data_IF_482328686213
#
_entry.id   IF_482328686213
#
_cell.length_a   1.000
_cell.length_b   1.000
_cell.length_c   1.000
_cell.angle_alpha   90.00
_cell.angle_beta   90.00
_cell.angle_gamma   90.00
#
_symmetry.space_group_name_H-M   'P 1'
#
loop_
_entity.id
_entity.type
_entity.pdbx_description
1 polymer ?
#
# COMPACT_ATOMS: atom_id res chain seq x y z
N UNK A 1 9.57 -27.10 23.32
CA UNK A 1 10.18 -25.51 22.29
C UNK A 1 10.33 -26.11 20.99
N UNK A 2 9.34 -26.16 20.11
CA UNK A 2 9.57 -26.21 18.45
C UNK A 2 9.56 -24.94 18.48
N UNK A 3 10.41 -23.80 17.53
CA UNK A 3 10.22 -22.50 17.07
C UNK A 3 9.89 -23.15 15.61
N UNK A 4 8.67 -21.94 15.35
CA UNK A 4 8.35 -22.07 13.95
C UNK A 4 9.24 -21.71 12.76
N UNK A 5 9.07 -22.91 11.81
CA UNK A 5 9.90 -22.44 10.46
C UNK A 5 9.05 -22.50 9.16
N UNK A 6 7.54 -21.95 9.52
CA UNK A 6 7.05 -22.10 8.93
C UNK A 6 6.43 -20.72 8.02
N UNK A 7 6.94 -19.90 9.59
CA UNK A 7 6.97 -18.13 9.04
C UNK A 7 8.30 -17.50 7.79
N UNK A 8 9.10 -18.66 8.49
CA UNK A 8 10.42 -17.78 7.80
C UNK A 8 10.18 -18.47 5.96
N UNK A 9 9.56 -19.88 5.69
CA UNK A 9 9.23 -20.18 4.71
C UNK A 9 8.51 -19.88 3.54
N UNK A 10 7.10 -18.60 4.04
CA UNK A 10 6.29 -18.12 3.34
C UNK A 10 6.41 -16.63 3.33
N UNK A 11 7.62 -15.91 3.84
CA UNK A 11 8.44 -14.22 3.43
C UNK A 11 9.45 -14.77 2.44
N UNK A 12 10.38 -16.16 2.24
CA UNK A 12 11.07 -16.50 1.44
C UNK A 12 10.56 -16.91 0.13
N UNK A 13 9.78 -17.71 -0.20
CA UNK A 13 8.92 -18.19 -1.45
C UNK A 13 8.19 -16.93 -1.86
N UNK A 14 7.44 -16.09 -1.10
CA UNK A 14 6.79 -14.90 -1.77
C UNK A 14 8.34 -14.07 -2.35
N UNK A 15 9.68 -13.86 -2.10
CA UNK A 15 11.01 -13.26 -2.38
C UNK A 15 11.13 -13.98 -3.79
N UNK A 16 11.19 -15.41 -3.74
CA UNK A 16 12.10 -16.26 -4.83
C UNK A 16 11.38 -16.00 -6.42
N UNK A 17 10.04 -16.48 -5.96
CA UNK A 17 8.79 -15.90 -7.13
C UNK A 17 8.74 -14.86 -8.29
N UNK A 18 9.70 -13.73 -8.01
CA UNK A 18 9.70 -12.80 -8.37
C UNK A 18 10.37 -12.88 -10.43
N UNK A 19 11.18 -14.03 -9.71
CA UNK A 19 11.91 -13.81 -10.92
C UNK A 19 11.56 -14.79 -12.41
N UNK A 20 10.55 -15.37 -12.31
CA UNK A 20 9.71 -16.22 -13.82
C UNK A 20 8.24 -15.48 -14.19
N UNK A 21 8.08 -15.10 -13.77
CA UNK A 21 6.47 -14.39 -13.25
C UNK A 21 6.20 -13.32 -13.59
N UNK A 22 6.76 -11.86 -13.73
CA UNK A 22 6.82 -10.90 -13.61
C UNK A 22 6.15 -10.34 -14.15
N UNK A 23 6.87 -11.08 -15.56
CA UNK A 23 6.25 -10.47 -17.23
C UNK A 23 5.29 -9.54 -17.14
N UNK A 24 3.88 -9.76 -16.92
CA UNK A 24 2.69 -9.40 -17.35
C UNK A 24 2.16 -8.32 -16.30
N UNK A 25 2.20 -8.08 -15.05
CA UNK A 25 2.82 -7.15 -13.85
C UNK A 25 3.78 -6.58 -13.44
N UNK A 26 4.88 -6.84 -14.33
CA UNK A 26 5.96 -5.72 -14.20
C UNK A 26 5.68 -4.48 -15.19
N UNK A 27 5.46 -3.42 -14.94
CA UNK A 27 5.71 -1.91 -15.69
C UNK A 27 6.29 -2.39 -16.60
N UNK A 28 5.56 -1.71 -18.36
CA UNK A 28 6.62 -1.60 -19.02
C UNK A 28 7.86 -0.48 -18.71
N UNK A 29 8.89 -1.13 -18.93
CA UNK A 29 10.26 -0.63 -19.01
C UNK A 29 9.96 0.63 -20.09
N UNK A 30 9.50 1.75 -19.91
CA UNK A 30 9.42 3.06 -20.68
C UNK A 30 8.36 3.74 -20.89
N UNK A 31 8.18 4.24 -19.53
CA UNK A 31 7.71 5.69 -19.13
C UNK A 31 8.57 6.50 -18.58
N UNK A 32 9.06 7.53 -19.06
CA UNK A 32 9.68 8.62 -18.07
C UNK A 32 9.07 9.35 -17.48
N UNK A 33 9.65 9.62 -16.51
CA UNK A 33 9.41 9.98 -14.96
C UNK A 33 8.74 10.72 -15.09
N UNK A 34 6.74 10.50 -14.70
CA UNK A 34 6.53 11.15 -14.58
C UNK A 34 5.96 12.46 -13.44
N UNK A 35 6.24 13.41 -13.50
CA UNK A 35 6.21 14.64 -12.18
C UNK A 35 4.34 14.09 -12.10
N UNK A 36 4.22 14.41 -11.06
CA UNK A 36 2.38 14.74 -10.81
C UNK A 36 1.89 15.47 -11.37
N UNK A 37 0.85 15.23 -12.18
CA UNK A 37 0.41 16.50 -13.23
C UNK A 37 -0.50 17.30 -12.08
N UNK A 38 -0.77 18.76 -12.08
CA UNK A 38 -1.27 19.72 -11.46
C UNK A 38 -2.62 19.39 -11.30
N UNK A 39 -3.49 18.74 -11.97
CA UNK A 39 -5.06 17.65 -11.77
C UNK A 39 -4.67 16.87 -10.94
N UNK A 40 -3.45 15.84 -11.07
CA UNK A 40 -3.20 14.67 -10.42
C UNK A 40 -3.12 15.22 -8.64
N UNK A 41 -2.12 16.27 -8.57
CA UNK A 41 -1.94 17.19 -6.89
C UNK A 41 -3.37 17.08 -6.81
N UNK A 42 -4.06 18.11 -7.39
CA UNK A 42 -5.13 18.84 -6.78
C UNK A 42 -6.09 17.75 -6.19
N UNK A 43 -6.38 16.31 -7.53
CA UNK A 43 -7.57 15.25 -7.58
C UNK A 43 -7.13 14.16 -6.29
N UNK A 44 -6.14 14.26 -5.90
CA UNK A 44 -5.41 13.10 -4.75
C UNK A 44 -5.19 14.24 -3.22
N UNK A 45 -5.18 15.42 -3.43
CA UNK A 45 -4.94 16.37 -2.39
C UNK A 45 -3.01 16.14 -2.15
N UNK A 46 -2.29 15.47 -2.83
CA UNK A 46 -0.95 15.60 -2.78
C UNK A 46 -0.38 17.15 -3.14
N UNK A 47 0.57 17.31 -1.85
CA UNK A 47 1.21 18.48 -1.99
C UNK A 47 2.51 18.38 -3.30
N UNK A 48 2.88 20.05 -3.99
CA UNK A 48 3.27 19.87 -4.99
C UNK A 48 4.91 19.34 -4.81
N UNK A 49 5.13 20.25 -3.37
CA UNK A 49 6.63 19.75 -2.94
C UNK A 49 6.60 19.56 -1.86
N UNK A 50 7.62 18.23 -1.14
CA UNK A 50 7.58 18.29 0.51
C UNK A 50 8.95 17.38 0.35
N UNK A 51 9.41 17.04 1.58
CA UNK A 51 10.12 16.15 2.05
C UNK A 51 9.18 15.21 2.69
N UNK A 52 9.68 13.82 1.83
CA UNK A 52 9.14 12.57 1.74
C UNK A 52 9.94 11.37 2.89
N UNK A 53 8.97 11.09 4.02
CA UNK A 53 9.70 10.21 4.66
C UNK A 53 9.20 8.74 4.48
N UNK A 54 9.69 7.94 3.46
CA UNK A 54 9.19 6.61 3.15
C UNK A 54 9.37 5.65 4.22
N UNK A 55 8.53 4.70 4.25
CA UNK A 55 8.63 3.35 5.09
C UNK A 55 7.67 2.08 4.29
N UNK A 56 9.11 1.56 4.04
CA UNK A 56 9.26 0.20 3.43
C UNK A 56 8.12 -0.46 4.11
N UNK A 57 8.22 -1.94 3.31
CA UNK A 57 7.77 -2.74 3.44
C UNK A 57 8.07 -3.82 4.58
N UNK A 58 7.12 -4.81 4.80
CA UNK A 58 8.57 -6.49 5.36
C UNK A 58 9.39 -6.88 4.33
N UNK A 59 10.69 -6.80 4.13
CA UNK A 59 11.38 -7.51 3.25
C UNK A 59 12.50 -7.54 3.79
N UNK A 60 12.57 -7.80 5.09
CA UNK A 60 14.04 -7.67 6.11
C UNK A 60 15.33 -6.99 5.29
N UNK A 61 14.97 -6.03 5.23
CA UNK A 61 16.07 -5.43 4.25
C UNK A 61 16.70 -5.98 3.13
N UNK A 62 16.04 -6.75 2.30
CA UNK A 62 16.35 -7.24 1.45
C UNK A 62 15.81 -6.41 -0.09
N UNK A 63 15.17 -5.22 -0.30
CA UNK A 63 15.29 -4.48 -0.89
C UNK A 63 15.18 -2.88 -0.43
N UNK A 64 15.46 -1.83 -1.10
CA UNK A 64 15.19 -0.59 -1.06
C UNK A 64 14.63 0.35 -2.38
N UNK A 65 13.56 -0.59 -2.10
CA UNK A 65 12.40 -0.02 -3.67
C UNK A 65 11.59 0.59 -3.62
N UNK A 66 11.52 1.42 -2.25
CA UNK A 66 10.71 3.00 -2.16
C UNK A 66 10.96 4.06 -3.13
N UNK A 67 12.23 4.52 -3.71
CA UNK A 67 12.50 4.99 -4.58
C UNK A 67 11.83 4.53 -6.08
N UNK A 68 11.90 3.60 -6.48
CA UNK A 68 11.38 3.23 -7.54
C UNK A 68 9.37 3.00 -7.70
N UNK A 69 8.70 2.75 -6.44
CA UNK A 69 7.60 3.48 -6.28
C UNK A 69 6.96 4.06 -6.90
N UNK A 70 5.73 4.25 -7.78
CA UNK A 70 4.84 5.30 -8.80
C UNK A 70 6.01 5.46 -9.31
N UNK A 71 6.80 5.12 -10.10
CA UNK A 71 7.76 5.40 -11.46
C UNK A 71 8.30 6.64 -10.74
N UNK A 72 8.87 6.09 -9.43
CA UNK A 72 9.44 7.34 -8.90
C UNK A 72 9.27 8.35 -8.44
N UNK A 73 8.16 8.72 -8.51
CA UNK A 73 7.89 10.52 -8.43
C UNK A 73 8.04 11.16 -7.00
N UNK A 74 7.64 10.48 -6.04
CA UNK A 74 8.30 11.00 -4.92
C UNK A 74 9.38 10.90 -4.20
N UNK A 75 10.71 10.14 -5.11
CA UNK A 75 12.27 10.64 -5.10
C UNK A 75 13.45 11.22 -5.76
N UNK A 76 12.17 12.17 -6.37
CA UNK A 76 12.61 12.90 -7.64
C UNK A 76 12.11 14.56 -7.06
N UNK A 77 12.70 15.20 -7.41
CA UNK A 77 12.50 16.90 -7.31
C UNK A 77 11.03 16.96 -8.11
N UNK A 78 10.06 17.82 -7.64
CA UNK A 78 9.94 18.79 -6.53
C UNK A 78 10.21 18.11 -5.23
N UNK A 79 10.11 16.71 -4.92
CA UNK A 79 10.26 15.90 -3.91
C UNK A 79 11.94 15.82 -3.28
N UNK A 80 11.86 15.32 -2.22
CA UNK A 80 13.24 15.11 -1.45
C UNK A 80 12.94 13.67 -0.81
N UNK A 81 13.17 12.31 -0.85
CA UNK A 81 13.60 11.30 -0.16
C UNK A 81 14.25 10.99 1.01
N UNK A 82 13.35 10.41 1.89
CA UNK A 82 14.56 9.74 2.86
C UNK A 82 14.01 8.79 3.76
N UNK A 83 14.45 7.38 3.25
CA UNK A 83 13.80 6.27 3.52
C UNK A 83 14.33 6.09 5.38
N UNK A 84 13.13 5.62 5.77
CA UNK A 84 13.39 5.90 7.60
C UNK A 84 13.76 4.18 7.89
N UNK A 85 14.97 4.22 8.46
CA UNK A 85 15.04 2.81 8.38
C UNK A 85 14.62 2.11 10.01
N UNK A 86 14.00 0.61 9.73
CA UNK A 86 13.02 0.24 11.22
C UNK A 86 13.17 -1.31 10.88
N UNK A 87 13.22 -2.58 11.73
CA UNK A 87 13.10 -3.77 11.59
C UNK A 87 12.81 -4.48 10.11
N UNK A 88 11.50 -4.32 9.55
CA UNK A 88 11.51 -4.35 8.69
C UNK A 88 10.87 -6.13 8.35
N UNK A 89 10.94 -6.88 9.56
CA UNK A 89 10.76 -8.05 10.31
C UNK A 89 9.39 -8.48 10.55
N UNK A 90 8.92 -9.69 10.87
CA UNK A 90 7.59 -9.76 11.54
C UNK A 90 7.62 -10.05 12.95
N UNK A 91 8.18 -9.88 13.64
CA UNK A 91 8.79 -9.67 14.97
C UNK A 91 7.94 -8.44 15.80
N UNK A 92 7.22 -8.88 16.79
CA UNK A 92 6.76 -7.68 17.54
C UNK A 92 7.44 -6.23 17.50
N UNK A 93 8.47 -6.36 17.98
CA UNK A 93 9.28 -4.84 18.24
C UNK A 93 9.50 -3.85 16.81
N UNK A 94 9.04 -4.89 15.30
CA UNK A 94 9.32 -3.91 14.16
C UNK A 94 8.08 -2.71 14.07
N UNK A 95 7.12 -3.25 14.34
CA UNK A 95 6.07 -1.95 14.02
C UNK A 95 6.52 -0.77 15.39
N UNK A 96 6.60 -1.12 16.73
CA UNK A 96 6.66 0.26 17.47
C UNK A 96 7.95 0.56 16.93
N UNK A 97 9.15 0.14 16.95
CA UNK A 97 10.25 0.70 16.52
C UNK A 97 9.90 1.73 15.28
N UNK A 98 9.37 1.15 14.50
CA UNK A 98 8.57 2.13 13.27
C UNK A 98 8.22 2.96 13.72
N UNK A 99 7.70 3.24 14.00
CA UNK A 99 6.52 4.07 14.93
C UNK A 99 7.08 5.52 15.45
N UNK A 100 8.16 4.69 16.60
CA UNK A 100 9.22 5.94 17.57
C UNK A 100 10.05 6.77 16.18
N UNK A 101 10.90 5.71 15.01
CA UNK A 101 11.50 6.24 14.29
C UNK A 101 11.01 7.04 13.53
N UNK A 102 9.71 7.31 12.51
CA UNK A 102 9.01 8.06 11.76
C UNK A 102 8.57 8.86 12.81
N UNK A 103 8.04 9.16 14.14
CA UNK A 103 7.99 9.89 14.98
C UNK A 103 8.95 11.24 15.14
N UNK A 104 9.96 10.64 15.13
CA UNK A 104 10.93 11.76 15.48
C UNK A 104 11.68 12.35 14.20
N UNK A 105 11.38 11.43 12.87
CA UNK A 105 12.10 12.11 11.66
C UNK A 105 10.80 13.16 11.38
N UNK A 106 9.75 13.16 11.69
CA UNK A 106 8.12 13.92 11.30
C UNK A 106 8.38 15.40 12.23
N UNK A 107 8.68 15.18 13.46
CA UNK A 107 9.27 16.14 14.85
C UNK A 107 10.55 16.98 13.88
N UNK A 108 11.66 16.39 13.52
CA UNK A 108 12.45 17.29 12.99
C UNK A 108 12.57 18.14 11.84
N UNK A 109 11.96 17.55 10.76
CA UNK A 109 11.39 17.85 9.36
C UNK A 109 10.75 19.16 9.49
N UNK A 110 11.56 19.98 8.94
CA UNK A 110 11.19 21.56 8.52
C UNK A 110 9.68 20.98 7.28
N UNK A 111 8.91 22.12 7.26
CA UNK A 111 7.96 22.60 5.71
C UNK A 111 7.42 21.53 5.52
N UNK A 112 7.12 21.21 4.42
CA UNK A 112 6.14 20.02 3.99
C UNK A 112 6.63 18.82 3.72
N UNK A 113 5.78 17.93 4.97
CA UNK A 113 6.10 16.50 4.97
C UNK A 113 5.08 15.73 4.23
N UNK A 114 5.36 14.22 3.69
CA UNK A 114 4.72 13.06 3.18
C UNK A 114 5.03 12.41 3.76
N UNK A 115 4.63 11.24 4.44
CA UNK A 115 5.00 10.35 5.07
C UNK A 115 3.94 9.10 4.36
N UNK A 116 5.32 8.56 2.94
CA UNK A 116 4.98 7.77 1.95
C UNK A 116 5.17 6.18 2.85
N UNK A 117 4.02 4.94 2.79
CA UNK A 117 4.02 4.13 3.54
C UNK A 117 3.38 2.58 2.90
N UNK A 118 5.04 1.62 2.41
CA UNK A 118 4.12 0.60 2.00
C UNK A 118 3.95 -0.75 3.01
N UNK A 119 2.97 -1.45 2.90
CA UNK A 119 2.69 -2.37 3.43
C UNK A 119 2.78 -2.67 4.68
N UNK A 120 3.62 -3.35 5.29
CA UNK A 120 4.05 -3.52 7.13
C UNK A 120 4.26 -1.57 7.53
N UNK A 121 4.65 -0.76 6.53
CA UNK A 121 5.37 0.76 6.81
C UNK A 121 3.94 1.25 6.65
N UNK A 122 2.91 1.20 5.85
CA UNK A 122 1.47 1.70 6.28
C UNK A 122 0.97 1.69 7.54
N UNK A 123 0.52 -0.26 8.03
CA UNK A 123 0.73 0.02 9.39
C UNK A 123 1.33 0.73 10.69
N UNK A 124 2.63 0.90 10.19
CA UNK A 124 3.49 2.09 11.11
C UNK A 124 2.59 3.16 11.18
N UNK A 125 2.09 3.69 9.72
CA UNK A 125 2.02 4.83 9.72
C UNK A 125 0.45 5.46 10.33
N UNK A 126 -0.58 4.18 10.31
CA UNK A 126 -1.72 4.23 11.01
C UNK A 126 -2.15 3.83 12.24
N UNK A 127 -0.65 3.26 12.85
CA UNK A 127 -0.44 3.33 14.49
C UNK A 127 -0.22 4.92 14.70
N UNK A 128 0.65 5.10 14.22
CA UNK A 128 1.36 6.68 14.49
C UNK A 128 0.62 7.34 14.46
N UNK A 129 -0.80 7.79 13.34
CA UNK A 129 -1.86 7.98 13.67
C UNK A 129 -3.06 8.20 14.69
N UNK A 130 -2.81 7.17 15.12
CA UNK A 130 -3.95 6.57 16.24
C UNK A 130 -3.37 7.23 17.48
N UNK A 131 -2.10 7.47 17.50
CA UNK A 131 -1.51 7.93 19.09
C UNK A 131 -1.29 9.25 18.90
N UNK A 132 -0.68 9.92 17.64
CA UNK A 132 -0.45 11.38 17.43
C UNK A 132 -2.19 11.99 16.62
N UNK A 133 -2.82 11.85 16.87
CA UNK A 133 -3.72 12.20 16.25
C UNK A 133 -4.55 14.03 17.10
N UNK A 134 -4.37 13.21 18.41
CA UNK A 134 -4.66 14.44 19.21
C UNK A 134 -3.22 15.31 19.98
N UNK A 135 -2.04 15.19 19.47
CA UNK A 135 -0.99 15.33 20.05
C UNK A 135 -0.84 17.12 19.54
N UNK A 136 -0.70 17.98 20.08
CA UNK A 136 -0.84 19.29 19.29
C UNK A 136 0.81 19.53 19.09
N UNK A 137 1.88 18.99 19.32
CA UNK A 137 3.43 19.18 19.02
C UNK A 137 3.48 18.16 17.77
N UNK A 138 2.94 17.80 17.28
CA UNK A 138 3.36 17.01 15.83
C UNK A 138 2.68 17.99 15.00
N UNK A 139 3.33 18.01 13.27
CA UNK A 139 3.09 18.78 11.94
C UNK A 139 1.24 18.92 11.79
N UNK A 140 0.65 19.64 12.14
CA UNK A 140 -0.67 19.99 11.18
C UNK A 140 -0.94 19.72 10.18
N UNK A 141 -2.43 19.51 9.76
CA UNK A 141 -2.76 18.79 8.55
C UNK A 141 -2.40 19.35 7.51
N UNK A 142 -1.53 20.98 7.72
CA UNK A 142 -1.65 22.10 6.51
C UNK A 142 0.39 21.77 6.17
N UNK A 143 0.91 20.61 7.04
CA UNK A 143 2.27 20.40 6.82
C UNK A 143 2.35 19.18 6.80
N UNK A 144 1.55 18.22 7.22
CA UNK A 144 1.60 16.87 7.13
C UNK A 144 0.43 16.03 6.02
N UNK A 145 1.00 15.34 5.44
CA UNK A 145 0.06 14.23 4.70
C UNK A 145 0.58 12.56 4.24
N UNK A 146 -0.42 12.16 4.28
CA UNK A 146 0.12 10.73 4.55
C UNK A 146 -0.12 10.07 2.92
N UNK A 147 1.19 9.36 2.35
CA UNK A 147 0.71 8.39 0.79
C UNK A 147 0.70 6.83 2.31
N UNK A 148 -0.31 6.15 2.07
CA UNK A 148 -0.39 4.98 2.20
C UNK A 148 -0.70 3.79 1.01
N UNK A 149 0.33 2.83 0.97
CA UNK A 149 -0.44 2.03 -0.26
C UNK A 149 0.08 0.62 0.06
N UNK A 150 -0.28 -0.51 -0.93
CA UNK A 150 -0.64 -2.02 -0.16
C UNK A 150 -0.72 -2.02 1.42
N UNK A 151 -1.90 -1.24 1.70
CA UNK A 151 -2.07 -1.04 3.24
C UNK A 151 -3.10 -2.37 3.73
N UNK A 152 -2.56 -3.19 4.21
CA UNK A 152 -3.58 -4.10 4.71
C UNK A 152 -4.16 -3.86 5.70
N UNK A 153 -4.30 -3.10 6.57
CA UNK A 153 -5.56 -1.99 7.34
C UNK A 153 -5.86 -0.40 6.66
N UNK A 154 -5.93 -1.04 5.25
CA UNK A 154 -7.21 0.05 4.30
C UNK A 154 -8.58 -0.26 4.81
N UNK A 155 -8.46 1.12 5.49
CA UNK A 155 -9.90 0.85 6.01
C UNK A 155 -11.24 0.74 4.80
N UNK A 156 -11.16 0.50 3.67
CA UNK A 156 -12.22 -0.09 2.72
C UNK A 156 -11.69 -1.10 2.23
N UNK A 157 -11.45 -2.02 2.73
CA UNK A 157 -11.28 -3.75 2.28
C UNK A 157 -9.77 -4.13 2.41
N UNK A 158 -9.25 -3.48 3.39
CA UNK A 158 -8.05 -4.02 4.37
C UNK A 158 -8.29 -5.56 4.71
N UNK A 159 -7.02 -6.81 4.38
CA UNK A 159 -7.51 -8.31 4.70
C UNK A 159 -7.00 -8.26 6.28
N UNK A 160 -5.99 -7.34 7.29
CA UNK A 160 -6.17 -7.22 8.43
C UNK A 160 -6.78 -6.32 9.40
N UNK A 161 -8.16 -5.98 9.00
CA UNK A 161 -8.87 -4.86 9.50
C UNK A 161 -10.11 -6.58 10.28
N UNK A 162 -9.69 -6.35 11.20
CA UNK A 162 -10.52 -7.44 12.22
C UNK A 162 -9.93 -8.77 12.52
N UNK A 163 -8.52 -9.00 12.00
CA UNK A 163 -8.10 -10.12 11.87
C UNK A 163 -6.42 -9.84 12.43
N UNK A 164 -5.78 -10.98 12.58
CA UNK A 164 -4.64 -11.16 13.90
C UNK A 164 -3.47 -10.19 13.25
N UNK A 165 -2.76 -9.64 13.12
CA UNK A 165 -1.17 -8.83 13.25
C UNK A 165 -0.09 -9.83 13.59
N UNK A 166 1.06 -9.05 13.32
CA UNK A 166 2.20 -9.63 14.15
C UNK A 166 2.37 -8.90 15.58
N UNK A 167 1.63 -8.12 15.89
CA UNK A 167 0.71 -7.63 17.27
C UNK A 167 -0.39 -7.95 18.21
N UNK A 168 -1.39 -7.65 17.49
CA UNK A 168 -3.03 -7.36 18.27
C UNK A 168 -3.76 -7.70 16.90
N UNK A 169 -5.08 -7.52 17.35
CA UNK A 169 -5.89 -7.68 15.80
C UNK A 169 -5.61 -6.59 15.79
N UNK A 170 -6.10 -6.31 13.79
CA UNK A 170 -5.64 -4.87 13.18
C UNK A 170 -6.60 -4.31 13.06
N UNK A 171 -6.65 -2.73 13.56
CA UNK A 171 -7.48 -2.18 13.57
C UNK A 171 -7.31 -1.08 12.54
N UNK A 172 -8.52 -0.54 11.50
CA UNK A 172 -8.49 0.03 10.09
C UNK A 172 -8.10 0.93 10.30
N UNK A 173 -7.40 1.78 9.38
CA UNK A 173 -6.11 3.00 9.16
C UNK A 173 -7.71 4.12 9.56
N UNK A 174 -7.48 5.21 10.64
CA UNK A 174 -8.47 5.93 10.85
C UNK A 174 -8.18 6.74 9.59
N UNK A 175 -9.68 7.06 9.52
CA UNK A 175 -10.18 7.99 8.10
C UNK A 175 -10.44 9.56 8.74
N UNK A 176 -10.78 9.50 10.61
CA UNK A 176 -11.26 10.85 10.61
C UNK A 176 -10.02 11.71 11.54
N UNK A 177 -8.33 11.19 10.97
CA UNK A 177 -7.59 12.13 11.95
C UNK A 177 -7.38 13.20 11.03
N UNK A 178 -6.71 14.40 11.61
CA UNK A 178 -6.43 15.61 11.40
C UNK A 178 -5.99 15.93 9.64
N UNK A 179 -4.97 14.70 9.60
CA UNK A 179 -4.13 14.74 8.49
C UNK A 179 -4.99 14.77 7.27
N UNK A 180 -4.65 14.78 5.52
CA UNK A 180 -5.13 14.61 5.22
C UNK A 180 -4.15 12.86 4.64
N UNK A 181 -4.98 12.09 3.82
CA UNK A 181 -4.74 10.65 3.79
C UNK A 181 -5.41 10.25 2.61
N UNK A 182 -3.85 9.85 1.87
CA UNK A 182 -4.16 9.30 0.37
C UNK A 182 -3.79 8.00 0.33
N UNK A 183 -5.00 6.33 0.30
CA UNK A 183 -4.41 5.34 0.26
C UNK A 183 -4.87 4.89 -1.11
N UNK A 184 -3.69 4.13 -1.47
CA UNK A 184 -3.29 3.88 -2.95
C UNK A 184 -3.55 2.00 -2.55
N UNK A 185 -4.79 1.81 -3.47
CA UNK A 185 -4.70 -0.25 -3.43
C UNK A 185 -4.62 -0.20 -5.09
N UNK A 186 -3.89 -1.42 -5.23
CA UNK A 186 -3.67 -2.38 -6.60
C UNK A 186 -5.01 -2.91 -6.20
N UNK A 187 -6.19 -2.81 -7.26
CA UNK A 187 -6.95 -3.98 -7.49
C UNK A 187 -6.91 -5.10 -7.61
N UNK A 188 -7.47 -6.18 -6.65
CA UNK A 188 -6.57 -7.82 -6.05
C UNK A 188 -5.53 -7.68 -5.10
N UNK A 189 -5.14 -6.80 -4.88
CA UNK A 189 -3.98 -6.63 -4.36
C UNK A 189 -4.83 -7.12 -2.83
N UNK A 190 -4.41 -8.47 -2.86
CA UNK A 190 -5.75 -9.40 -1.24
C UNK A 190 -4.94 -8.96 -0.26
N UNK A 191 -3.64 -8.29 0.24
CA UNK A 191 -3.72 -7.13 1.20
C UNK A 191 -4.33 -5.79 1.46
N UNK A 192 -4.60 -4.77 0.42
CA UNK A 192 -4.92 -3.95 0.44
C UNK A 192 -6.51 -3.95 -0.14
N UNK A 193 -7.01 -4.61 -1.17
CA UNK A 193 -8.30 -5.06 -1.64
C UNK A 193 -8.44 -6.66 -1.25
N UNK A 194 -8.74 -7.02 0.00
CA UNK A 194 -9.53 -8.17 0.07
C UNK A 194 -10.93 -8.50 0.18
N UNK A 195 -11.67 -9.32 -0.58
CA UNK A 195 -12.72 -9.84 -0.56
C UNK A 195 -13.76 -9.55 1.00
N UNK A 196 -14.71 -8.84 1.24
CA UNK A 196 -15.44 -9.17 2.14
C UNK A 196 -16.36 -10.24 2.29
N UNK A 197 -16.77 -11.19 1.56
CA UNK A 197 -17.64 -12.35 1.24
C UNK A 197 -16.33 -13.30 0.99
N UNK A 198 -16.11 -14.19 2.21
CA UNK A 198 -15.55 -14.84 2.44
C UNK A 198 -15.65 -16.47 1.35
N UNK A 199 -16.87 -16.56 1.70
CA UNK A 199 -17.77 -17.86 1.03
C UNK A 199 -17.41 -17.69 -0.58
N UNK A 200 -16.82 -16.78 -1.44
CA UNK A 200 -16.59 -16.67 -2.61
C UNK A 200 -15.13 -17.06 -3.28
N UNK A 201 -15.29 -18.58 -3.30
CA UNK A 201 -13.67 -19.65 -3.07
C UNK A 201 -13.25 -18.78 -4.72
N UNK A 202 -13.85 -18.03 -4.82
CA UNK A 202 -12.87 -17.58 -6.47
C UNK A 202 -12.30 -15.86 -6.38
N UNK A 203 -13.11 -15.42 -5.31
CA UNK A 203 -12.77 -14.45 -5.00
C UNK A 203 -11.49 -13.95 -4.39
N UNK A 204 -11.22 -15.51 -2.86
CA UNK A 204 -10.81 -15.56 -2.28
C UNK A 204 -9.58 -15.50 -2.83
N UNK A 205 -9.23 -16.93 -3.51
CA UNK A 205 -8.06 -17.00 -4.64
C UNK A 205 -7.69 -16.30 -5.56
N UNK A 206 -8.11 -15.18 -6.22
CA UNK A 206 -7.82 -14.68 -7.14
C UNK A 206 -7.27 -13.53 -5.74
N UNK A 207 -7.58 -13.23 -4.67
CA UNK A 207 -6.77 -12.29 -3.73
C UNK A 207 -5.69 -13.14 -3.04
N UNK A 208 -5.73 -14.19 -3.16
CA UNK A 208 -4.47 -14.80 -2.24
C UNK A 208 -3.46 -14.92 -3.57
N UNK A 209 -3.72 -14.95 -4.62
CA UNK A 209 -2.31 -14.89 -5.69
C UNK A 209 -2.31 -13.05 -5.81
N UNK A 210 -3.35 -12.10 -5.75
CA UNK A 210 -2.92 -11.09 -5.85
C UNK A 210 -1.87 -10.71 -4.69
N UNK A 211 -1.70 -11.08 -3.49
CA UNK A 211 -0.55 -11.12 -2.80
C UNK A 211 0.71 -11.41 -2.82
N UNK A 212 0.94 -12.48 -3.97
CA UNK A 212 1.89 -13.10 -4.88
C UNK A 212 1.98 -11.76 -5.85
N UNK A 213 1.40 -11.70 -6.70
CA UNK A 213 1.53 -11.30 -8.34
C UNK A 213 1.10 -9.06 -8.22
N UNK A 214 0.52 -8.83 -7.19
CA UNK A 214 0.19 -7.44 -7.19
C UNK A 214 0.87 -7.11 -6.17
N UNK A 215 0.41 -7.52 -4.96
CA UNK A 215 1.01 -6.44 -3.58
C UNK A 215 2.68 -5.93 -4.03
N UNK A 216 3.87 -7.13 -4.37
CA UNK A 216 4.81 -6.84 -4.67
C UNK A 216 5.26 -5.50 -5.48
N UNK A 217 4.55 -5.33 -6.14
CA UNK A 217 4.74 -4.38 -7.51
C UNK A 217 3.67 -3.23 -7.75
N UNK A 218 4.32 -2.41 -7.51
CA UNK A 218 3.60 -1.01 -7.26
C UNK A 218 4.52 0.45 -7.89
N UNK A 219 5.64 -0.29 -8.66
CA UNK A 219 6.79 0.69 -9.25
C UNK A 219 5.84 1.07 -10.79
N UNK A 220 5.32 0.50 -11.28
CA UNK A 220 3.91 0.69 -12.46
C UNK A 220 3.15 1.76 -11.92
N UNK A 221 2.70 2.22 -11.42
CA UNK A 221 1.38 2.75 -10.47
C UNK A 221 1.58 3.76 -11.10
N UNK A 222 0.75 4.09 -11.85
CA UNK A 222 0.54 5.69 -12.63
C UNK A 222 -0.32 6.65 -12.13
N UNK A 223 -0.15 7.47 -10.81
CA UNK A 223 -0.55 8.08 -10.28
C UNK A 223 -1.54 9.88 -11.46
N UNK A 224 -1.24 9.55 -11.96
CA UNK A 224 -1.77 10.46 -13.42
C UNK A 224 -2.84 9.82 -13.77
N UNK A 225 -3.00 8.91 -13.93
CA UNK A 225 -4.13 7.69 -14.01
C UNK A 225 -5.46 8.33 -14.19
N UNK A 226 -6.16 8.62 -15.33
CA UNK A 226 -7.65 9.49 -15.34
C UNK A 226 -8.41 8.29 -14.79
N UNK A 227 -8.63 7.18 -15.37
CA UNK A 227 -9.32 6.05 -14.84
C UNK A 227 -8.85 5.08 -13.33
N UNK A 228 -8.18 6.27 -12.89
CA UNK A 228 -8.13 5.52 -10.89
C UNK A 228 -9.50 5.50 -10.89
N UNK A 229 -10.32 4.73 -10.06
CA UNK A 229 -11.04 5.19 -9.40
C UNK A 229 -11.01 5.77 -7.39
N UNK A 230 -11.39 6.72 -7.25
CA UNK A 230 -11.40 7.40 -6.50
C UNK A 230 -12.62 8.15 -6.05
N UNK A 231 -12.38 7.92 -4.34
CA UNK A 231 -13.47 8.17 -3.32
C UNK A 231 -12.91 8.66 -2.35
N UNK A 232 -14.20 9.00 -1.56
CA UNK A 232 -13.54 9.90 -0.03
C UNK A 232 -13.94 9.15 0.96
N UNK A 233 -13.60 9.29 1.89
CA UNK A 233 -14.33 8.95 3.78
C UNK A 233 -13.54 9.67 4.98
N UNK A 234 -14.09 10.44 5.55
CA UNK A 234 -13.45 11.37 6.59
C UNK A 234 -12.28 12.51 5.51
N UNK A 235 -11.19 12.13 6.69
CA UNK A 235 -10.08 13.21 5.77
C UNK A 235 -9.13 11.84 4.76
N UNK A 236 -9.60 10.42 4.31
CA UNK A 236 -8.83 9.63 3.32
C UNK A 236 -9.70 9.66 1.98
N UNK A 237 -8.40 9.81 1.00
CA UNK A 237 -8.67 9.73 -0.26
C UNK A 237 -8.31 8.11 -0.91
N UNK A 238 -9.16 8.07 -0.90
CA UNK A 238 -9.28 6.17 -1.08
C UNK A 238 -8.53 6.19 -2.88
N UNK A 239 -7.43 5.82 -3.35
CA UNK A 239 -7.36 5.39 -4.79
C UNK A 239 -7.64 3.62 -4.82
N UNK A 240 -8.03 3.38 -6.33
CA UNK A 240 -7.94 1.99 -6.40
C UNK A 240 -7.23 2.21 -8.21
N UNK A 241 -6.66 1.10 -8.56
CA UNK A 241 -5.77 0.83 -9.76
C UNK A 241 -6.90 -0.21 -11.14
N UNK A 242 -6.82 -0.18 -11.87
CA UNK A 242 -7.37 -0.95 -12.53
C UNK A 242 -6.74 -2.35 -13.52
N UNK A 243 -6.75 -3.30 -13.42
CA UNK A 243 -5.93 -4.31 -13.54
C UNK A 243 -6.74 -4.55 -14.82
N UNK A 244 -6.33 -5.45 -16.25
CA UNK A 244 -7.10 -5.93 -16.91
C UNK A 244 -6.97 -7.55 -16.77
N UNK A 245 -6.22 -7.79 -16.18
CA UNK A 245 -5.80 -9.14 -15.93
C UNK A 245 -6.29 -9.37 -14.46
N UNK A 246 -6.74 -11.08 -14.71
CA UNK A 246 -7.34 -11.66 -13.14
C UNK A 246 -6.09 -12.15 -12.83
N UNK A 247 -5.26 -12.41 -11.14
CA UNK A 247 -5.07 -13.00 -11.06
C UNK A 247 -4.55 -14.54 -10.95
N UNK A 248 -6.20 -15.18 -10.75
CA UNK A 248 -6.50 -16.35 -11.14
C UNK A 248 -6.33 -16.23 -12.85
N UNK A 249 -6.58 -15.85 -13.54
CA UNK A 249 -6.20 -15.91 -14.58
C UNK A 249 -4.81 -15.98 -15.31
N UNK A 250 -3.70 -15.33 -14.76
CA UNK A 250 -2.65 -15.14 -15.14
C UNK A 250 -2.14 -16.66 -15.69
N UNK A 251 -2.08 -17.84 -15.61
CA UNK A 251 -1.72 -19.21 -15.85
C UNK A 251 -2.38 -19.78 -16.71
N UNK A 252 -3.39 -19.43 -17.10
CA UNK A 252 -4.79 -20.68 -17.93
C UNK A 252 -5.42 -19.20 -18.75
N UNK A 253 -5.06 -19.63 -19.99
CA UNK A 253 -6.01 -18.81 -20.66
C UNK A 253 -7.14 -19.50 -21.04
N UNK A 254 -8.02 -18.37 -20.46
CA UNK A 254 -9.85 -18.26 -20.73
C UNK A 254 -9.94 -17.48 -22.00
N UNK A 255 -11.26 -17.26 -22.40
CA UNK A 255 -12.12 -16.21 -23.62
C UNK A 255 -12.13 -15.74 -23.04
N UNK A 256 -12.18 -14.08 -23.51
CA UNK A 256 -13.03 -12.91 -23.34
C UNK A 256 -14.44 -13.16 -22.12
N UNK A 257 -15.03 -13.71 -22.82
CA UNK A 257 -16.70 -14.02 -22.13
C UNK A 257 -16.29 -14.54 -20.65
N UNK A 258 -15.46 -15.56 -20.73
CA UNK A 258 -15.22 -16.41 -19.59
C UNK A 258 -14.25 -15.54 -18.75
N UNK A 259 -13.65 -14.67 -18.79
CA UNK A 259 -12.76 -13.51 -18.02
C UNK A 259 -13.74 -12.76 -17.50
N UNK A 260 -14.43 -12.34 -18.55
CA UNK A 260 -15.85 -11.07 -17.78
C UNK A 260 -16.84 -11.68 -16.99
N UNK A 261 -17.14 -13.00 -17.23
CA UNK A 261 -17.89 -13.55 -16.34
C UNK A 261 -17.33 -13.93 -14.91
N UNK A 262 -15.80 -14.63 -15.42
CA UNK A 262 -15.14 -14.31 -13.56
C UNK A 262 -15.21 -13.24 -13.11
N UNK A 263 -14.88 -12.28 -13.27
CA UNK A 263 -14.31 -10.88 -13.13
C UNK A 263 -15.62 -10.63 -12.36
N UNK A 264 -16.72 -10.74 -13.03
CA UNK A 264 -17.97 -10.43 -12.69
C UNK A 264 -18.18 -10.99 -10.81
N UNK A 265 -18.01 -12.46 -10.94
CA UNK A 265 -18.48 -13.39 -9.77
C UNK A 265 -17.52 -13.30 -9.58
N UNK A 266 -15.75 -12.57 -9.40
CA UNK A 266 -14.99 -12.21 -7.98
C UNK A 266 -15.54 -10.66 -8.03
N UNK A 267 -15.84 -9.77 -8.42
CA UNK A 267 -16.05 -8.25 -7.84
C UNK A 267 -17.33 -8.49 -7.07
N UNK A 268 -18.11 -9.27 -6.97
CA UNK A 268 -19.51 -9.41 -6.70
C UNK A 268 -19.27 -9.91 -5.21
N UNK A 269 -17.86 -10.14 -4.28
CA UNK A 269 -17.83 -10.36 -3.23
C UNK A 269 -16.84 -9.29 -2.61
N UNK A 270 -16.45 -7.91 -3.50
CA UNK A 270 -15.54 -6.95 -2.82
C UNK A 270 -16.99 -5.57 -2.87
N UNK A 271 -16.96 -5.30 -1.77
CA UNK A 271 -17.38 -3.99 -0.70
C UNK A 271 -16.36 -2.97 -0.62
N UNK A 272 -15.84 -1.98 -1.83
CA UNK A 272 -15.34 -0.80 -1.58
C UNK A 272 -15.83 0.15 -1.31
N UNK A 273 -16.73 0.64 0.06
CA UNK A 273 -17.12 1.84 0.29
C UNK A 273 -16.58 2.26 1.75
#
# INVERSE_FOLDING_TARGET
>A
MKRSASALAIVVVLLLCSGCLGHRWAAPQSRQASTLSAEALTRLGIPAEATVLALPGADLHLRNGMPEEFGGVFSRPPYTMTVIDYPRDLTKASIPTGIANIDKAIRATPGTIIVLAYSQGAQVASEWMRQHAQDPTVPGPDRLTFVLFGNPLRASGGEKVGNPTSRTTGLATPTDTPWHIVDVARRYDGFADSPQDKGNEDAVRNANLGKLFIHPHYEGVDLNDPSLQIWNRGNTTFVLTNEPVLPIAEKAPAGPEQVDSMRSRIESAYHRS
#
